data_IF_449480084091
#
_entry.id   IF_449480084091
#
_cell.length_a   1.000
_cell.length_b   1.000
_cell.length_c   1.000
_cell.angle_alpha   90.00
_cell.angle_beta   90.00
_cell.angle_gamma   90.00
#
_symmetry.space_group_name_H-M   'P 1'
#
loop_
_entity.id
_entity.type
_entity.pdbx_description
1 polymer ?
#
# COMPACT_ATOMS: atom_id res chain seq x y z
N UNK A 1 -6.80 43.05 -18.48
CA UNK A 1 -7.44 41.80 -17.70
C UNK A 1 -6.91 40.65 -18.82
N UNK A 2 -5.93 39.79 -17.82
CA UNK A 2 -5.94 38.38 -18.79
C UNK A 2 -4.94 37.66 -17.49
N UNK A 3 -5.49 36.54 -16.26
CA UNK A 3 -4.86 36.40 -15.70
C UNK A 3 -4.89 35.26 -16.07
N UNK A 4 -4.05 33.72 -16.37
CA UNK A 4 -3.82 32.90 -16.94
C UNK A 4 -4.35 31.97 -15.51
N UNK A 5 -4.99 31.52 -15.60
CA UNK A 5 -5.47 30.92 -14.43
C UNK A 5 -4.71 29.60 -15.18
N UNK A 6 -3.62 28.75 -14.63
CA UNK A 6 -2.94 27.84 -15.01
C UNK A 6 -4.00 27.06 -13.65
N UNK A 7 -4.70 25.74 -14.40
CA UNK A 7 -5.30 24.96 -13.58
C UNK A 7 -3.91 24.05 -13.09
N UNK A 8 -3.46 24.49 -11.27
CA UNK A 8 -2.69 23.94 -10.50
C UNK A 8 -2.45 22.68 -10.66
N UNK A 9 -2.35 21.74 -11.15
CA UNK A 9 -1.35 20.09 -11.30
C UNK A 9 -2.12 19.91 -10.26
N UNK A 10 -3.04 19.72 -9.93
CA UNK A 10 -3.51 18.92 -8.32
C UNK A 10 -3.52 17.39 -8.94
N UNK A 11 -2.73 16.80 -7.97
CA UNK A 11 -2.47 15.56 -8.27
C UNK A 11 -3.70 14.77 -8.54
N UNK A 12 -4.16 14.52 -9.77
CA UNK A 12 -5.94 13.64 -9.33
C UNK A 12 -4.82 12.10 -8.61
N UNK A 13 -5.05 11.64 -7.46
CA UNK A 13 -4.91 10.59 -6.75
C UNK A 13 -6.23 9.62 -7.55
N UNK A 14 -6.08 9.03 -8.68
CA UNK A 14 -6.61 8.04 -9.28
C UNK A 14 -6.63 7.20 -8.17
N UNK A 15 -8.02 6.90 -7.49
CA UNK A 15 -7.99 6.03 -6.12
C UNK A 15 -7.93 4.65 -6.79
N UNK A 16 -7.26 3.88 -6.81
CA UNK A 16 -7.19 2.77 -7.32
C UNK A 16 -7.92 1.47 -6.25
N UNK A 17 -8.92 0.78 -7.43
CA UNK A 17 -9.97 0.10 -6.33
C UNK A 17 -9.01 -1.07 -5.56
N UNK A 18 -10.13 -0.94 -4.37
CA UNK A 18 -10.12 -2.44 -3.31
C UNK A 18 -9.52 -3.21 -4.00
N UNK A 19 -9.58 -4.04 -5.16
CA UNK A 19 -9.28 -5.52 -5.86
C UNK A 19 -8.39 -5.43 -6.23
N UNK A 20 -7.37 -4.26 -6.80
CA UNK A 20 -5.74 -4.02 -7.24
C UNK A 20 -5.34 -4.05 -6.04
N UNK A 21 -5.90 -3.15 -5.00
CA UNK A 21 -4.73 -2.77 -3.82
C UNK A 21 -4.39 -4.44 -3.15
N UNK A 22 -5.60 -5.13 -3.17
CA UNK A 22 -5.52 -6.67 -2.54
C UNK A 22 -4.45 -7.50 -3.12
N UNK A 23 -4.71 -7.21 -4.74
CA UNK A 23 -4.02 -8.43 -5.57
C UNK A 23 -2.51 -7.97 -5.48
N UNK A 24 -2.46 -6.86 -5.69
CA UNK A 24 -0.78 -6.01 -5.35
C UNK A 24 -0.21 -6.65 -3.55
N UNK A 25 -1.44 -6.47 -3.17
CA UNK A 25 -0.98 -7.36 -1.32
C UNK A 25 -0.15 -8.46 -1.73
N UNK A 26 -1.13 -9.30 -1.86
CA UNK A 26 -0.90 -11.00 -2.25
C UNK A 26 0.28 -11.03 -3.05
N UNK A 27 0.81 -10.31 -3.70
CA UNK A 27 1.87 -10.25 -5.06
C UNK A 27 3.21 -10.06 -3.96
N UNK A 28 3.15 -9.43 -3.15
CA UNK A 28 4.21 -8.58 -2.68
C UNK A 28 4.43 -8.94 -1.62
N UNK A 29 3.54 -9.52 -0.83
CA UNK A 29 3.44 -10.26 0.54
C UNK A 29 4.36 -12.13 -0.27
N UNK A 30 4.15 -12.75 -1.22
CA UNK A 30 4.52 -13.73 -1.41
C UNK A 30 5.99 -13.51 -1.74
N UNK A 31 6.40 -12.14 -2.10
CA UNK A 31 7.72 -11.96 -2.74
C UNK A 31 8.30 -11.39 -0.93
N UNK A 32 7.56 -11.17 0.08
CA UNK A 32 8.17 -10.75 1.28
C UNK A 32 8.68 -8.87 1.51
N UNK A 33 8.21 -8.74 0.31
CA UNK A 33 8.82 -7.24 -0.02
C UNK A 33 7.63 -5.85 -0.38
N UNK A 34 7.29 -5.44 1.40
CA UNK A 34 6.11 -4.43 0.94
C UNK A 34 6.38 -3.06 -0.06
N UNK A 35 5.20 -2.98 -0.89
CA UNK A 35 5.20 -1.94 -1.66
C UNK A 35 4.96 -0.07 -0.61
N UNK A 36 5.72 0.45 -0.70
CA UNK A 36 6.44 2.27 0.47
C UNK A 36 5.18 2.62 -0.69
N UNK A 37 4.44 2.75 -1.86
CA UNK A 37 3.51 3.64 -2.32
C UNK A 37 2.46 2.88 -1.44
N UNK A 38 1.87 1.98 -0.90
CA UNK A 38 0.52 1.63 -0.61
C UNK A 38 0.31 1.46 1.19
N UNK A 39 1.96 1.87 1.81
CA UNK A 39 2.02 2.02 3.18
C UNK A 39 0.72 2.75 4.02
N UNK A 40 0.25 3.88 3.02
CA UNK A 40 -1.10 4.08 3.98
C UNK A 40 -2.79 3.91 3.40
N UNK A 41 -2.54 2.38 2.83
CA UNK A 41 -3.54 1.98 2.37
C UNK A 41 -4.42 0.90 3.20
N UNK A 42 -5.27 0.64 4.18
CA UNK A 42 -5.40 -0.37 5.21
C UNK A 42 -5.36 -1.33 4.63
N UNK A 43 -6.39 -1.61 3.54
CA UNK A 43 -6.61 -2.43 3.03
C UNK A 43 -5.47 -3.30 2.07
N UNK A 44 -4.69 -2.22 1.20
CA UNK A 44 -3.19 -2.79 1.65
C UNK A 44 -2.57 -3.70 2.73
N UNK A 45 -2.47 -3.05 3.42
CA UNK A 45 -1.37 -3.66 4.76
C UNK A 45 -2.26 -4.44 5.18
N UNK A 46 -3.65 -4.53 5.60
CA UNK A 46 -3.73 -5.64 6.47
C UNK A 46 -4.22 -6.71 5.46
N UNK A 47 -4.58 -6.87 4.14
CA UNK A 47 -4.21 -8.15 3.41
C UNK A 47 -2.35 -8.45 3.48
N UNK A 48 -1.46 -7.79 3.07
CA UNK A 48 -0.16 -8.14 3.06
C UNK A 48 0.24 -8.40 4.61
N UNK A 49 0.02 -8.01 5.75
CA UNK A 49 0.13 -8.56 6.61
C UNK A 49 -0.54 -10.13 7.29
N UNK A 50 -1.73 -9.92 6.87
CA UNK A 50 -2.67 -11.65 6.96
C UNK A 50 -1.59 -12.64 6.14
N UNK A 51 -1.21 -12.33 4.78
CA UNK A 51 -0.76 -13.47 4.20
C UNK A 51 0.73 -13.72 4.71
N UNK A 52 1.21 -12.94 4.96
CA UNK A 52 2.75 -12.64 5.63
C UNK A 52 2.35 -14.02 7.12
N UNK A 53 2.05 -13.71 7.72
CA UNK A 53 1.12 -14.10 8.91
C UNK A 53 1.27 -15.27 8.82
N UNK A 54 0.51 -15.55 7.86
CA UNK A 54 0.02 -17.35 7.52
C UNK A 54 1.30 -18.09 6.40
N UNK A 55 1.86 -17.19 5.68
CA UNK A 55 3.22 -17.96 5.04
C UNK A 55 4.59 -17.82 5.70
N UNK A 56 5.20 -17.06 7.16
CA UNK A 56 6.12 -16.95 7.72
C UNK A 56 6.43 -17.14 9.09
N UNK A 57 4.89 -16.80 9.72
CA UNK A 57 4.25 -16.21 11.23
C UNK A 57 5.15 -14.51 11.27
N UNK A 58 4.09 -14.30 12.22
CA UNK A 58 4.14 -12.47 12.64
C UNK A 58 5.86 -12.60 13.28
N UNK A 59 6.78 -13.92 14.14
CA UNK A 59 7.48 -13.96 14.99
C UNK A 59 9.02 -12.98 13.52
N UNK A 60 8.61 -13.30 12.17
CA UNK A 60 9.69 -13.46 11.05
C UNK A 60 9.20 -12.65 10.37
N UNK A 61 8.64 -11.62 10.70
CA UNK A 61 8.66 -9.96 10.10
C UNK A 61 9.76 -9.03 9.86
N UNK A 62 10.25 -8.37 8.84
CA UNK A 62 10.95 -7.62 9.02
C UNK A 62 10.40 -6.06 9.81
N UNK A 63 11.29 -5.38 9.91
CA UNK A 63 10.95 -3.73 10.30
C UNK A 63 9.86 -3.26 9.03
N UNK A 64 10.56 -3.58 7.95
CA UNK A 64 9.58 -3.35 6.97
C UNK A 64 7.73 -3.86 7.33
N UNK A 65 8.07 -4.71 7.46
CA UNK A 65 6.63 -5.29 7.54
C UNK A 65 5.62 -5.11 9.07
N UNK A 66 7.00 -4.96 9.85
CA UNK A 66 6.49 -4.22 11.39
C UNK A 66 6.10 -2.68 10.83
N UNK A 67 6.49 -1.93 10.39
CA UNK A 67 6.15 -0.57 9.82
C UNK A 67 4.39 -0.69 9.51
N UNK A 68 4.19 -1.71 8.82
CA UNK A 68 3.06 -1.98 8.32
C UNK A 68 1.96 -2.00 9.07
N UNK A 69 2.35 -1.93 10.59
CA UNK A 69 1.64 -1.98 11.74
C UNK A 69 0.91 -1.19 12.53
N UNK A 70 1.50 0.19 11.74
CA UNK A 70 0.99 1.40 12.85
C UNK A 70 0.19 1.88 11.93
N UNK A 71 -0.85 1.53 11.46
CA UNK A 71 -2.05 2.14 10.68
C UNK A 71 -3.23 1.81 11.19
#
# INVERSE_FOLDING_TARGET
MSTSNSPSIQARTQAIAPEYLEAYAEQDARAGRPNPRFKRSSIYCSRYLAIRADLVGPEHFSDAEWDLTIF
#
